data_IF_971181965250
#
_entry.id   IF_971181965250
#
_cell.length_a   1.000
_cell.length_b   1.000
_cell.length_c   1.000
_cell.angle_alpha   90.00
_cell.angle_beta   90.00
_cell.angle_gamma   90.00
#
_symmetry.space_group_name_H-M   'P 1'
#
loop_
_entity.id
_entity.type
_entity.pdbx_description
1 polymer ?
#
# COMPACT_ATOMS: atom_id res chain seq x y z
N UNK A 1 -32.18 -31.87 18.54
CA UNK A 1 -31.39 -31.82 17.76
C UNK A 1 -29.97 -31.18 18.17
N UNK A 2 -29.28 -31.76 18.96
CA UNK A 2 -28.29 -31.60 19.96
C UNK A 2 -26.96 -31.19 18.94
N UNK A 3 -26.38 -30.28 18.78
CA UNK A 3 -25.05 -30.34 18.02
C UNK A 3 -24.07 -30.10 18.96
N UNK A 4 -23.63 -31.04 19.68
CA UNK A 4 -22.62 -31.15 20.38
C UNK A 4 -21.14 -31.75 19.93
N UNK A 5 -20.34 -30.46 19.54
CA UNK A 5 -19.31 -29.94 18.81
C UNK A 5 -17.90 -30.45 20.28
N UNK A 6 -17.62 -31.85 19.70
CA UNK A 6 -16.62 -32.05 20.39
C UNK A 6 -14.95 -31.62 20.32
N UNK A 7 -14.36 -30.81 21.44
CA UNK A 7 -13.58 -30.33 21.55
C UNK A 7 -11.93 -31.09 21.00
N UNK A 8 -11.65 -31.33 19.96
CA UNK A 8 -10.39 -31.72 19.52
C UNK A 8 -9.03 -31.44 20.21
N UNK A 9 -8.30 -32.59 21.06
CA UNK A 9 -7.47 -32.15 21.87
C UNK A 9 -6.22 -32.24 20.48
N UNK A 10 -5.45 -31.11 20.58
CA UNK A 10 -4.44 -31.02 19.46
C UNK A 10 -3.31 -31.88 20.79
N UNK A 11 -2.74 -33.31 19.54
CA UNK A 11 -2.00 -33.72 20.28
C UNK A 11 -0.64 -33.21 20.47
N UNK A 12 0.03 -33.09 21.38
CA UNK A 12 1.66 -32.30 21.61
C UNK A 12 2.50 -32.94 21.02
N UNK A 13 2.72 -32.49 19.81
CA UNK A 13 3.97 -32.63 18.82
C UNK A 13 5.44 -33.04 19.24
N UNK A 14 5.91 -33.59 20.23
CA UNK A 14 7.01 -33.80 20.86
C UNK A 14 8.06 -33.37 19.50
N UNK A 15 8.85 -32.66 19.65
CA UNK A 15 9.78 -31.78 18.78
C UNK A 15 11.45 -32.70 19.61
N UNK A 16 12.29 -33.46 18.76
CA UNK A 16 13.00 -34.15 19.23
C UNK A 16 14.60 -32.94 19.47
N UNK A 17 15.18 -33.26 20.32
CA UNK A 17 16.28 -32.14 21.38
C UNK A 17 17.47 -32.53 20.42
N UNK A 18 18.17 -31.04 20.23
CA UNK A 18 19.78 -31.07 20.11
C UNK A 18 20.19 -31.83 19.42
N UNK A 19 20.27 -31.25 18.33
CA UNK A 19 21.97 -31.91 17.02
C UNK A 19 22.34 -30.81 16.76
N UNK A 20 23.61 -30.68 17.52
CA UNK A 20 24.47 -29.91 17.67
C UNK A 20 25.16 -29.61 15.88
N UNK A 21 24.72 -28.60 15.46
CA UNK A 21 25.35 -28.16 14.03
C UNK A 21 27.04 -27.93 14.36
N UNK A 22 28.13 -28.27 13.31
CA UNK A 22 29.40 -28.38 13.79
C UNK A 22 29.52 -26.57 13.17
N UNK A 23 30.43 -26.08 14.17
CA UNK A 23 31.02 -24.75 13.91
C UNK A 23 31.95 -24.13 12.83
N UNK A 24 31.66 -25.06 11.74
CA UNK A 24 32.62 -24.62 10.68
C UNK A 24 32.08 -24.32 9.27
N UNK A 25 31.53 -23.00 9.44
CA UNK A 25 31.34 -22.40 8.47
C UNK A 25 31.45 -20.84 8.35
N UNK A 26 33.09 -20.51 8.12
CA UNK A 26 33.61 -19.31 7.64
C UNK A 26 32.80 -18.97 6.40
N UNK A 27 31.46 -18.31 6.97
CA UNK A 27 30.95 -17.87 5.95
C UNK A 27 31.55 -16.18 6.09
N UNK A 28 32.21 -16.13 4.54
CA UNK A 28 32.30 -14.52 3.81
C UNK A 28 31.80 -14.29 4.03
N UNK A 29 31.44 -13.12 4.98
CA UNK A 29 30.32 -11.98 4.55
C UNK A 29 30.78 -11.35 3.61
N UNK A 30 29.90 -12.20 2.50
CA UNK A 30 29.67 -11.45 1.30
C UNK A 30 29.01 -10.39 1.43
N UNK A 31 28.91 -8.77 1.62
CA UNK A 31 28.53 -7.40 1.94
C UNK A 31 27.45 -8.00 0.40
N UNK A 32 26.20 -7.78 0.68
CA UNK A 32 25.21 -7.44 -0.78
C UNK A 32 25.86 -6.46 -0.92
N UNK A 33 26.77 -6.90 -2.38
CA UNK A 33 26.59 -4.89 -2.98
C UNK A 33 25.33 -4.49 -3.33
N UNK A 34 25.06 -3.43 -2.83
CA UNK A 34 23.36 -2.48 -3.42
C UNK A 34 22.66 -2.92 -4.55
N UNK A 35 22.64 -4.49 -5.10
CA UNK A 35 21.95 -5.16 -6.35
C UNK A 35 21.02 -4.64 -5.95
N UNK A 36 20.38 -3.34 -6.58
CA UNK A 36 18.94 -2.73 -6.92
C UNK A 36 17.95 -4.13 -7.31
N UNK A 37 16.97 -4.80 -6.33
CA UNK A 37 16.02 -5.59 -6.52
C UNK A 37 15.17 -5.18 -7.74
N UNK A 38 14.73 -6.14 -8.13
CA UNK A 38 13.46 -6.24 -9.31
C UNK A 38 12.35 -5.71 -8.29
N UNK A 39 12.40 -5.73 -7.48
CA UNK A 39 11.43 -5.41 -6.61
C UNK A 39 11.39 -3.85 -6.42
N UNK A 40 12.46 -3.40 -6.32
CA UNK A 40 12.87 -1.96 -6.06
C UNK A 40 12.49 -0.79 -7.47
N UNK A 41 12.95 -1.76 -8.25
CA UNK A 41 12.43 -1.47 -9.60
C UNK A 41 10.83 -1.23 -9.77
N UNK A 42 10.10 -1.86 -9.66
CA UNK A 42 8.61 -2.23 -10.26
C UNK A 42 7.95 -1.47 -8.77
N UNK A 43 8.90 -0.80 -7.72
CA UNK A 43 8.47 -0.13 -6.49
C UNK A 43 8.51 1.43 -6.51
N UNK A 44 9.66 2.10 -7.50
CA UNK A 44 10.30 3.38 -8.40
C UNK A 44 8.91 3.53 -9.50
N UNK A 45 8.21 2.60 -9.89
CA UNK A 45 7.03 3.06 -11.03
C UNK A 45 5.84 3.19 -10.28
N UNK A 46 5.60 3.14 -8.97
CA UNK A 46 4.27 3.56 -8.44
C UNK A 46 4.43 5.16 -7.77
N UNK A 47 3.69 6.00 -8.00
CA UNK A 47 3.53 7.40 -7.24
C UNK A 47 3.45 7.35 -5.70
N UNK A 48 4.19 7.59 -4.89
CA UNK A 48 4.47 7.32 -3.65
C UNK A 48 3.39 8.49 -2.89
N UNK A 49 2.07 8.57 -3.26
CA UNK A 49 0.94 9.01 -2.91
C UNK A 49 1.34 9.48 -1.17
N UNK A 50 1.44 8.88 -0.44
CA UNK A 50 1.30 8.73 1.11
C UNK A 50 2.31 9.83 1.64
N UNK A 51 3.80 9.97 1.06
CA UNK A 51 4.57 11.05 0.75
C UNK A 51 4.37 12.36 0.34
N UNK A 52 3.24 12.57 -0.04
CA UNK A 52 2.81 14.10 -0.69
C UNK A 52 1.84 14.86 0.30
N UNK A 53 2.03 16.21 0.03
CA UNK A 53 1.19 17.14 1.09
C UNK A 53 -0.40 17.08 -0.09
N UNK A 54 -1.23 17.53 0.78
CA UNK A 54 -2.69 17.48 0.35
C UNK A 54 -2.99 18.30 -1.02
N UNK A 55 -1.71 19.34 -1.29
CA UNK A 55 -1.71 20.43 -2.32
C UNK A 55 -1.24 19.47 -3.48
N UNK A 56 -0.43 18.61 -3.12
CA UNK A 56 0.57 17.92 -3.86
C UNK A 56 -0.37 17.54 -4.84
N UNK A 57 -1.23 16.82 -3.82
CA UNK A 57 -2.01 15.46 -4.20
C UNK A 57 -3.65 16.39 -5.51
N UNK A 58 -3.82 17.51 -4.97
CA UNK A 58 -4.96 17.92 -5.75
C UNK A 58 -4.18 18.20 -6.66
N UNK A 59 -2.72 18.80 -7.33
CA UNK A 59 -2.05 18.92 -8.62
C UNK A 59 -2.16 17.86 -9.21
N UNK A 60 -1.65 16.46 -8.53
CA UNK A 60 -1.87 15.52 -9.10
C UNK A 60 -2.95 14.91 -9.82
N UNK A 61 -3.87 15.12 -9.31
CA UNK A 61 -5.19 14.40 -9.47
C UNK A 61 -5.88 15.42 -10.82
N UNK A 62 -5.55 16.70 -10.98
CA UNK A 62 -6.21 17.54 -11.92
C UNK A 62 -5.10 17.30 -13.30
N UNK A 63 -4.09 16.90 -13.38
CA UNK A 63 -3.35 16.02 -14.16
C UNK A 63 -3.59 14.87 -14.88
N UNK A 64 -4.32 13.94 -13.42
CA UNK A 64 -5.09 12.88 -14.13
C UNK A 64 -6.27 12.51 -14.54
N UNK A 65 -6.80 13.72 -14.85
CA UNK A 65 -8.68 13.95 -15.42
C UNK A 65 -8.17 13.19 -16.95
N UNK A 66 -8.99 11.70 -16.46
CA UNK A 66 -9.04 10.82 -17.97
C UNK A 66 -10.12 11.10 -19.03
N UNK A 67 -11.28 11.74 -18.21
CA UNK A 67 -12.56 12.61 -19.05
C UNK A 67 -12.84 13.42 -18.33
N UNK A 68 -13.46 14.58 -19.44
CA UNK A 68 -14.14 15.69 -18.97
C UNK A 68 -15.26 16.19 -19.80
N UNK A 69 -16.61 16.52 -19.05
CA UNK A 69 -17.66 16.86 -20.22
C UNK A 69 -18.39 18.03 -18.89
N UNK A 70 -19.40 18.73 -18.88
CA UNK A 70 -20.27 19.53 -18.28
C UNK A 70 -20.56 18.94 -17.29
N UNK A 71 -21.08 17.84 -17.38
CA UNK A 71 -21.63 16.79 -16.30
C UNK A 71 -21.37 16.46 -15.03
N UNK A 72 -19.86 15.55 -15.68
CA UNK A 72 -19.20 14.44 -15.26
C UNK A 72 -17.71 14.77 -15.67
N UNK A 73 -16.68 14.61 -14.18
CA UNK A 73 -15.39 14.59 -14.40
C UNK A 73 -14.71 13.11 -13.99
N UNK A 74 -14.16 12.78 -14.96
CA UNK A 74 -13.35 11.33 -14.61
C UNK A 74 -12.04 11.12 -14.09
N UNK A 75 -11.71 10.67 -12.94
CA UNK A 75 -10.20 10.93 -12.73
C UNK A 75 -9.93 9.70 -12.27
N UNK A 76 -8.13 9.29 -12.75
CA UNK A 76 -7.65 7.86 -12.42
C UNK A 76 -7.24 7.76 -11.00
N UNK A 77 -7.98 6.99 -10.30
CA UNK A 77 -7.21 6.69 -8.82
C UNK A 77 -5.76 6.34 -8.40
N UNK A 78 -5.23 7.07 -7.64
CA UNK A 78 -3.78 6.70 -7.48
C UNK A 78 -3.70 5.18 -6.83
N UNK A 79 -2.80 4.51 -7.01
CA UNK A 79 -2.23 3.50 -6.67
C UNK A 79 -1.92 3.34 -4.81
N UNK A 80 -2.64 2.44 -4.66
CA UNK A 80 -2.35 2.22 -2.56
C UNK A 80 -3.05 4.12 -1.76
N UNK A 81 -4.00 4.45 -2.65
CA UNK A 81 -5.05 5.48 -2.23
C UNK A 81 -6.14 4.63 -1.65
N UNK A 82 -7.05 5.19 -0.61
CA UNK A 82 -8.07 4.66 -0.11
C UNK A 82 -9.16 5.28 -0.62
N UNK A 83 -10.41 4.98 -1.51
CA UNK A 83 -11.34 5.32 -1.97
C UNK A 83 -11.81 6.17 -0.80
N UNK A 84 -12.44 5.76 0.25
CA UNK A 84 -13.26 6.49 1.47
C UNK A 84 -12.96 5.42 2.64
N UNK A 85 -13.00 5.82 3.95
CA UNK A 85 -13.24 5.03 5.12
C UNK A 85 -11.39 5.11 5.28
N UNK A 86 -10.29 5.72 5.18
CA UNK A 86 -9.43 5.63 5.67
C UNK A 86 -9.30 6.79 7.10
N UNK A 87 -7.78 6.86 7.90
CA UNK A 87 -8.00 7.45 8.88
C UNK A 87 -7.65 8.70 8.43
N UNK A 88 -7.77 10.11 9.82
CA UNK A 88 -7.68 11.11 9.17
C UNK A 88 -6.20 11.80 8.73
N UNK A 89 -4.98 10.93 9.12
CA UNK A 89 -3.71 10.88 8.83
C UNK A 89 -3.62 10.00 7.28
N UNK A 90 -4.39 9.53 6.69
CA UNK A 90 -4.21 8.61 5.22
C UNK A 90 -4.61 9.53 3.84
N UNK A 91 -4.20 9.31 2.74
CA UNK A 91 -4.51 10.60 1.99
C UNK A 91 -6.00 9.74 1.45
N UNK A 92 -7.00 10.29 1.16
CA UNK A 92 -8.38 9.38 0.97
C UNK A 92 -8.78 10.19 -0.44
N UNK A 93 -9.47 9.60 -1.10
CA UNK A 93 -9.79 10.39 -2.72
C UNK A 93 -11.10 11.36 -2.35
N UNK A 94 -12.06 10.64 -1.33
CA UNK A 94 -13.27 11.23 -1.48
C UNK A 94 -12.71 12.87 -0.84
N UNK A 95 -11.63 12.70 0.66
CA UNK A 95 -11.50 14.31 0.95
C UNK A 95 -10.53 14.82 -0.11
N UNK A 96 -10.35 14.06 -1.33
CA UNK A 96 -9.21 14.94 -2.25
C UNK A 96 -10.18 15.37 -3.57
N UNK A 97 -11.37 14.96 -3.55
CA UNK A 97 -12.86 15.81 -4.71
C UNK A 97 -13.43 16.51 -3.99
N UNK A 98 -13.68 16.38 -2.34
CA UNK A 98 -14.15 17.52 -1.67
C UNK A 98 -13.01 18.72 -2.35
N UNK A 99 -11.84 18.57 -1.98
CA UNK A 99 -10.98 19.93 -1.94
C UNK A 99 -10.66 20.20 -3.43
N UNK A 100 -10.70 20.01 -4.13
CA UNK A 100 -10.98 19.79 -6.16
C UNK A 100 -11.75 20.65 -6.20
N UNK A 101 -13.01 20.31 -5.78
CA UNK A 101 -14.75 21.07 -5.63
C UNK A 101 -14.44 22.39 -4.64
N UNK A 102 -13.82 22.48 -3.46
CA UNK A 102 -13.59 23.71 -3.00
C UNK A 102 -12.61 24.59 -3.69
N UNK A 103 -11.41 24.10 -4.19
CA UNK A 103 -10.68 24.91 -4.58
C UNK A 103 -11.39 25.70 -5.93
N UNK A 104 -10.98 26.40 -6.58
CA UNK A 104 -11.34 27.30 -7.76
C UNK A 104 -11.08 26.67 -8.89
N UNK A 105 -10.18 26.12 -8.64
CA UNK A 105 -9.36 25.01 -10.18
C UNK A 105 -10.41 24.54 -11.05
N UNK A 106 -11.70 24.19 -9.99
CA UNK A 106 -12.66 23.45 -11.25
C UNK A 106 -13.18 24.28 -12.58
N UNK A 107 -13.43 25.93 -11.95
CA UNK A 107 -13.78 26.80 -12.48
C UNK A 107 -12.57 27.19 -13.93
N UNK A 108 -11.59 26.82 -13.86
CA UNK A 108 -10.10 27.36 -14.42
C UNK A 108 -10.17 26.41 -15.58
N UNK A 109 -10.38 24.97 -15.57
CA UNK A 109 -9.81 23.76 -16.23
C UNK A 109 -11.57 23.78 -17.31
#
# INVERSE_FOLDING_TARGET
MDFSTKLRQSSAVKRPRNESFPDDYDSEVIHPSEEETGWDKIRRQFIPVWKMSPDELVDLMVNRVLFKNDDIVAFDKPYGMAYSGASSTVPQLDRLLQRIKMSRLLQSL
#
